data_IF_484989895449
#
_entry.id   IF_484989895449
#
_cell.length_a   1.000
_cell.length_b   1.000
_cell.length_c   1.000
_cell.angle_alpha   90.00
_cell.angle_beta   90.00
_cell.angle_gamma   90.00
#
_symmetry.space_group_name_H-M   'P 1'
#
loop_
_entity.id
_entity.type
_entity.pdbx_description
1 polymer ?
#
# COMPACT_ATOMS: atom_id res chain seq x y z
N UNK A 1 -11.94 2.48 -11.73
CA UNK A 1 -12.08 3.09 -13.10
C UNK A 1 -9.97 3.57 -12.40
N UNK A 2 -9.42 4.14 -13.72
CA UNK A 2 -7.94 4.90 -13.70
C UNK A 2 -7.97 6.02 -13.11
N UNK A 3 -9.37 6.69 -13.37
CA UNK A 3 -9.06 8.07 -12.57
C UNK A 3 -9.49 8.01 -10.76
N UNK A 4 -9.81 7.28 -10.43
CA UNK A 4 -10.50 7.26 -9.21
C UNK A 4 -9.09 6.25 -8.03
N UNK A 5 -8.41 5.63 -9.17
CA UNK A 5 -7.13 4.90 -8.77
C UNK A 5 -6.15 6.31 -8.50
N UNK A 6 -5.95 7.11 -9.61
CA UNK A 6 -4.95 8.07 -10.25
C UNK A 6 -5.10 9.36 -8.65
N UNK A 7 -6.55 9.28 -8.26
CA UNK A 7 -6.94 10.73 -7.26
C UNK A 7 -6.04 9.75 -6.06
N UNK A 8 -6.09 8.50 -5.68
CA UNK A 8 -5.86 7.95 -4.52
C UNK A 8 -4.46 7.96 -4.32
N UNK A 9 -3.59 7.76 -5.29
CA UNK A 9 -2.19 7.97 -5.53
C UNK A 9 -1.95 8.95 -5.18
N UNK A 10 -2.48 10.24 -5.86
CA UNK A 10 -2.11 11.42 -6.01
C UNK A 10 -2.29 11.75 -4.20
N UNK A 11 -3.45 11.44 -3.28
CA UNK A 11 -4.37 12.52 -2.13
C UNK A 11 -3.17 11.28 -1.07
N UNK A 12 -2.88 9.85 -1.18
CA UNK A 12 -1.90 9.17 -0.08
C UNK A 12 -0.75 9.40 -0.52
N UNK A 13 -0.06 9.94 -1.50
CA UNK A 13 1.62 9.82 -1.83
C UNK A 13 2.22 8.35 -2.10
N UNK A 14 3.31 8.14 -2.28
CA UNK A 14 3.78 6.91 -2.60
C UNK A 14 5.00 7.19 -2.07
N UNK A 15 5.58 5.84 -1.20
CA UNK A 15 6.85 5.61 -0.70
C UNK A 15 7.11 4.23 -0.91
N UNK A 16 8.31 3.89 -1.41
CA UNK A 16 8.86 2.86 -1.76
C UNK A 16 10.06 2.38 -0.91
N UNK A 17 10.53 2.70 0.10
CA UNK A 17 10.78 2.54 1.21
C UNK A 17 10.15 2.72 2.49
N UNK A 18 10.28 1.56 3.42
CA UNK A 18 9.04 1.42 4.77
C UNK A 18 9.15 2.47 5.45
N UNK A 19 8.61 2.80 6.60
CA UNK A 19 8.38 4.29 6.94
C UNK A 19 7.92 3.61 8.00
N UNK A 20 8.12 4.25 8.91
CA UNK A 20 7.28 4.33 10.39
C UNK A 20 6.10 5.74 10.60
N UNK A 21 4.95 5.72 10.56
CA UNK A 21 3.97 6.30 10.37
C UNK A 21 3.86 7.21 11.65
N UNK A 22 2.92 8.16 12.15
CA UNK A 22 2.76 8.98 13.18
C UNK A 22 2.47 7.79 14.80
N UNK A 23 2.05 6.66 14.59
CA UNK A 23 2.13 6.08 15.30
C UNK A 23 2.81 4.73 15.82
N UNK A 24 3.82 4.69 14.87
CA UNK A 24 4.73 4.11 14.55
C UNK A 24 4.76 2.61 13.78
N UNK A 25 3.61 2.57 13.13
CA UNK A 25 3.48 1.07 12.51
C UNK A 25 4.04 1.42 11.07
N UNK A 26 5.07 -0.06 10.55
CA UNK A 26 5.82 0.22 9.25
C UNK A 26 4.62 0.20 8.40
N UNK A 27 5.08 1.35 7.29
CA UNK A 27 3.98 1.60 6.28
C UNK A 27 4.80 1.55 4.84
N UNK A 28 4.53 1.23 3.95
CA UNK A 28 4.75 1.46 2.47
C UNK A 28 4.39 1.49 1.55
N UNK A 29 4.45 1.99 0.46
CA UNK A 29 3.81 1.89 -0.89
C UNK A 29 2.42 3.37 -0.80
N UNK A 30 1.28 2.96 -0.92
CA UNK A 30 0.43 3.67 -1.03
C UNK A 30 -0.43 3.52 0.77
N UNK A 31 0.54 3.53 1.87
CA UNK A 31 -0.21 3.47 3.11
C UNK A 31 -0.83 1.79 3.49
N UNK A 32 0.20 1.32 2.31
CA UNK A 32 0.16 -0.79 2.99
C UNK A 32 0.75 -0.79 4.25
N UNK A 33 0.14 -1.70 5.07
CA UNK A 33 0.92 -1.83 6.48
C UNK A 33 0.72 -3.58 6.69
N UNK A 34 1.35 -4.03 7.51
CA UNK A 34 1.03 -5.59 7.94
C UNK A 34 -0.38 -5.89 8.21
N UNK A 35 -0.94 -4.79 8.07
CA UNK A 35 -2.34 -5.30 8.18
C UNK A 35 -2.81 -5.74 6.79
N UNK A 36 -2.28 -5.76 6.06
CA UNK A 36 -2.14 -5.86 4.53
C UNK A 36 -1.60 -7.19 4.09
N UNK A 37 -0.90 -7.98 4.92
CA UNK A 37 -0.56 -9.39 4.97
C UNK A 37 -0.94 -9.94 3.78
N UNK A 38 -2.40 -9.91 3.67
CA UNK A 38 -3.34 -11.23 3.06
C UNK A 38 -2.84 -10.40 1.88
N UNK A 39 -2.73 -9.51 1.01
CA UNK A 39 -2.47 -8.59 -0.16
C UNK A 39 -0.93 -9.11 -0.44
N UNK A 40 0.37 -8.70 0.58
CA UNK A 40 1.28 -8.38 0.05
C UNK A 40 1.99 -9.58 0.45
N UNK A 41 1.72 -11.00 1.62
CA UNK A 41 2.58 -11.85 1.65
C UNK A 41 3.68 -11.46 2.49
N UNK A 42 4.19 -10.60 2.78
CA UNK A 42 5.43 -10.09 3.19
C UNK A 42 5.01 -9.60 4.85
N UNK A 43 5.86 -9.23 5.53
CA UNK A 43 5.56 -8.28 6.85
C UNK A 43 6.84 -6.81 6.19
N UNK A 44 6.31 -6.04 6.64
CA UNK A 44 6.78 -4.32 6.42
C UNK A 44 7.61 -4.14 7.47
N UNK A 45 8.33 -3.93 7.31
CA UNK A 45 9.77 -3.80 8.40
C UNK A 45 10.60 -3.04 7.79
N UNK A 46 11.16 -2.58 8.49
CA UNK A 46 12.66 -1.62 8.67
C UNK A 46 13.27 -1.95 7.55
N UNK A 47 13.79 -1.42 6.26
CA UNK A 47 14.78 -1.90 5.44
C UNK A 47 14.10 -2.20 4.33
N UNK A 48 12.85 -2.66 4.42
CA UNK A 48 12.22 -3.27 2.53
C UNK A 48 11.75 -1.94 2.03
N UNK A 49 12.14 -2.62 0.47
CA UNK A 49 11.81 -1.91 -0.82
C UNK A 49 11.07 -2.39 -1.56
N UNK A 50 10.16 -2.05 -2.28
CA UNK A 50 9.48 -2.43 -3.21
C UNK A 50 9.63 -1.29 -4.48
N UNK A 51 9.22 -2.06 -5.99
CA UNK A 51 9.49 -0.98 -6.80
C UNK A 51 7.89 -0.52 -7.13
N UNK A 52 7.65 0.51 -7.95
CA UNK A 52 6.63 1.71 -8.10
C UNK A 52 5.52 0.73 -8.54
N UNK A 53 5.85 -0.58 -9.72
CA UNK A 53 4.74 -1.86 -9.81
C UNK A 53 3.89 -2.53 -8.79
N UNK A 54 5.08 -2.91 -7.62
CA UNK A 54 4.62 -3.52 -6.39
C UNK A 54 3.94 -2.50 -5.83
N UNK A 55 3.94 -1.33 -5.42
CA UNK A 55 2.91 -0.39 -4.94
C UNK A 55 1.99 -0.53 -5.72
N UNK A 56 1.99 0.05 -6.39
CA UNK A 56 0.37 0.07 -7.57
C UNK A 56 -0.05 -1.22 -7.81
N UNK A 57 -0.01 -2.30 -7.67
CA UNK A 57 -0.37 -3.83 -7.40
C UNK A 57 -0.95 -3.79 -5.89
N UNK A 58 -0.09 -3.70 -5.11
CA UNK A 58 -0.90 -3.64 -4.12
C UNK A 58 -2.03 -3.00 -3.90
N UNK A 59 -1.49 -1.14 -3.80
CA UNK A 59 -2.84 -0.75 -4.38
C UNK A 59 -4.08 -1.27 -4.70
N UNK A 60 -4.09 -1.65 -5.58
CA UNK A 60 -5.39 -2.24 -6.89
C UNK A 60 -5.72 -3.17 -5.90
N UNK A 61 -4.74 -4.10 -5.48
CA UNK A 61 -5.68 -4.86 -4.56
C UNK A 61 -5.88 -4.83 -3.06
N UNK A 62 -6.07 -3.73 -2.85
CA UNK A 62 -6.34 -3.26 -1.53
C UNK A 62 -8.00 -2.59 -1.42
N UNK A 63 -7.72 -1.96 -2.76
CA UNK A 63 -9.37 -1.82 -3.07
C UNK A 63 -10.61 -2.61 -3.83
N UNK A 64 -9.94 -3.36 -4.92
CA UNK A 64 -10.31 -4.92 -4.73
C UNK A 64 -11.26 -5.42 -4.09
N UNK A 65 -9.75 -5.60 -2.90
CA UNK A 65 -10.66 -6.52 -1.88
C UNK A 65 -11.69 -5.62 -1.00
N UNK A 66 -11.83 -4.64 -1.09
CA UNK A 66 -12.52 -3.34 -0.22
C UNK A 66 -14.00 -3.73 -1.38
N UNK A 67 -14.03 -3.64 -2.50
CA UNK A 67 -15.28 -4.10 -3.17
C UNK A 67 -15.70 -5.50 -3.31
N UNK A 68 -14.97 -6.05 -3.18
CA UNK A 68 -15.05 -7.20 -3.13
C UNK A 68 -16.01 -7.85 -1.71
N UNK A 69 -15.63 -7.26 -0.19
CA UNK A 69 -16.05 -7.57 0.84
C UNK A 69 -17.45 -7.40 1.04
N UNK A 70 -18.77 -7.87 0.17
CA UNK A 70 -19.83 -7.23 0.32
C UNK A 70 -20.92 -8.43 0.61
#
# INVERSE_FOLDING_TARGET
>A
SDNGLNLIKKFEGCRLTAYQDAVGVWTIGYGTTNADKAITGISIRQGLRISQETADEWLRQSVDKSMVQK
#
